data_IF_112191300341
#
_entry.id   IF_112191300341
#
_cell.length_a   1.000
_cell.length_b   1.000
_cell.length_c   1.000
_cell.angle_alpha   90.00
_cell.angle_beta   90.00
_cell.angle_gamma   90.00
#
_symmetry.space_group_name_H-M   'P 1'
#
loop_
_entity.id
_entity.type
_entity.pdbx_description
1 polymer ?
#
# COMPACT_ATOMS: atom_id res chain seq x y z
N UNK A 1 -86.52 2.72 20.02
CA UNK A 1 -87.07 3.75 19.27
C UNK A 1 -85.79 4.59 18.57
N UNK A 2 -85.89 4.79 17.40
CA UNK A 2 -84.92 5.48 16.84
C UNK A 2 -83.49 4.77 16.28
N UNK A 3 -83.22 4.75 15.15
CA UNK A 3 -81.58 4.12 14.55
C UNK A 3 -80.46 5.38 14.09
N UNK A 4 -79.78 4.80 13.77
CA UNK A 4 -78.50 5.55 12.89
C UNK A 4 -77.47 5.32 13.34
N UNK A 5 -76.29 5.19 12.74
CA UNK A 5 -75.85 4.90 11.49
C UNK A 5 -74.62 4.37 11.17
N UNK A 6 -74.45 3.35 9.99
CA UNK A 6 -72.88 2.74 9.67
C UNK A 6 -72.08 3.58 9.14
N UNK A 7 -70.50 3.18 9.20
CA UNK A 7 -69.34 3.71 8.43
C UNK A 7 -68.90 2.56 8.42
N UNK A 8 -68.50 1.81 7.17
CA UNK A 8 -67.52 0.97 7.05
C UNK A 8 -66.03 1.34 6.76
N UNK A 9 -65.07 0.70 7.17
CA UNK A 9 -63.84 1.50 7.03
C UNK A 9 -63.02 0.29 6.69
N UNK A 10 -62.36 0.12 5.52
CA UNK A 10 -61.86 -0.44 4.51
C UNK A 10 -60.06 -0.57 4.99
N UNK A 11 -59.59 -1.56 5.72
CA UNK A 11 -58.06 -1.59 5.95
C UNK A 11 -57.31 -2.30 4.97
N UNK A 12 -56.87 -1.83 4.60
CA UNK A 12 -56.23 -2.81 2.74
C UNK A 12 -54.24 -2.61 3.73
N UNK A 13 -54.48 -4.40 3.81
CA UNK A 13 -52.79 -4.39 4.40
C UNK A 13 -51.42 -4.12 3.36
N UNK A 14 -50.19 -3.90 3.11
CA UNK A 14 -49.06 -3.16 2.43
C UNK A 14 -48.09 -4.38 2.12
N UNK A 15 -48.20 -5.20 0.79
CA UNK A 15 -47.46 -6.43 -0.13
C UNK A 15 -45.83 -5.61 0.27
N UNK A 16 -45.25 -6.69 0.89
CA UNK A 16 -43.96 -7.26 0.61
C UNK A 16 -43.29 -7.28 -0.66
N UNK A 17 -42.20 -5.89 -0.99
CA UNK A 17 -41.55 -5.83 -2.42
C UNK A 17 -40.42 -6.39 -2.03
N UNK A 18 -40.21 -8.26 -2.81
CA UNK A 18 -38.80 -8.42 -2.73
C UNK A 18 -37.60 -7.93 -3.36
N UNK A 19 -37.07 -7.16 -2.73
CA UNK A 19 -36.11 -6.44 -3.74
C UNK A 19 -34.94 -7.40 -3.26
N UNK A 20 -34.49 -7.69 -4.65
CA UNK A 20 -33.06 -8.45 -4.91
C UNK A 20 -32.30 -7.78 -5.09
N UNK A 21 -31.26 -7.45 -4.02
CA UNK A 21 -30.35 -6.33 -3.73
C UNK A 21 -29.12 -7.38 -4.37
N UNK A 22 -28.55 -6.79 -6.03
CA UNK A 22 -26.88 -6.72 -6.37
C UNK A 22 -26.27 -6.17 -5.55
N UNK A 23 -25.47 -7.04 -4.90
CA UNK A 23 -24.82 -6.25 -4.00
C UNK A 23 -23.36 -7.45 -4.35
N UNK A 24 -22.43 -7.30 -5.43
CA UNK A 24 -21.31 -7.76 -5.42
C UNK A 24 -20.69 -6.88 -6.24
N UNK A 25 -19.24 -6.01 -6.55
CA UNK A 25 -18.44 -5.52 -6.93
C UNK A 25 -18.62 -4.11 -6.16
N UNK A 26 -18.05 -4.18 -4.78
CA UNK A 26 -18.12 -2.90 -4.31
C UNK A 26 -16.42 -2.71 -3.15
N UNK A 27 -15.78 -3.90 -3.30
CA UNK A 27 -14.89 -3.62 -2.47
C UNK A 27 -13.38 -3.63 -2.98
N UNK A 28 -12.83 -2.80 -3.96
CA UNK A 28 -11.36 -2.66 -4.43
C UNK A 28 -10.67 -1.35 -4.72
N UNK A 29 -11.68 -0.16 -3.96
CA UNK A 29 -11.47 1.28 -3.93
C UNK A 29 -11.35 1.67 -2.08
N UNK A 30 -10.95 1.18 -1.23
CA UNK A 30 -10.31 1.55 -0.04
C UNK A 30 -8.34 1.78 -0.06
N UNK A 31 -8.75 2.81 -1.41
CA UNK A 31 -7.01 3.45 -1.31
C UNK A 31 -6.53 4.04 -0.44
N UNK A 32 -5.41 3.25 0.61
CA UNK A 32 -4.75 3.97 1.50
C UNK A 32 -4.16 5.21 0.76
N UNK A 33 -4.67 6.30 1.03
CA UNK A 33 -3.99 7.89 0.56
C UNK A 33 -2.37 7.70 1.59
N UNK A 34 -1.83 7.35 0.19
CA UNK A 34 -0.15 7.56 1.48
C UNK A 34 0.19 8.89 1.47
N UNK A 35 0.69 8.85 2.05
CA UNK A 35 1.04 10.38 2.19
C UNK A 35 2.57 11.02 1.55
N UNK A 36 2.33 11.05 0.39
CA UNK A 36 3.04 11.62 -0.83
C UNK A 36 3.61 12.87 -0.59
N UNK A 37 4.59 12.97 -0.18
CA UNK A 37 6.11 13.96 -0.36
C UNK A 37 6.56 14.73 -1.88
N UNK A 38 5.97 15.53 -2.59
CA UNK A 38 6.61 15.64 -4.23
C UNK A 38 7.79 16.42 -3.66
N UNK A 39 9.09 16.45 -4.42
CA UNK A 39 9.77 17.21 -4.89
C UNK A 39 10.14 17.92 -6.56
N UNK A 40 10.29 18.68 -6.95
CA UNK A 40 10.39 19.61 -7.74
C UNK A 40 11.74 20.49 -8.21
N UNK A 41 11.89 20.72 -9.45
CA UNK A 41 13.03 21.33 -9.54
C UNK A 41 13.09 21.16 -11.52
N UNK A 42 14.11 22.28 -11.81
CA UNK A 42 14.31 22.44 -13.18
C UNK A 42 15.31 23.61 -13.45
N UNK A 43 15.80 23.25 -14.75
CA UNK A 43 16.85 24.51 -15.72
C UNK A 43 15.88 24.93 -16.72
N UNK A 44 15.93 26.62 -17.07
CA UNK A 44 15.51 26.86 -18.40
C UNK A 44 14.40 27.19 -18.66
N UNK A 45 13.38 27.40 -18.20
CA UNK A 45 11.85 26.73 -18.43
C UNK A 45 11.11 26.17 -18.08
N UNK A 46 11.74 24.84 -18.16
CA UNK A 46 11.24 23.41 -17.98
C UNK A 46 11.26 22.81 -16.43
N UNK A 47 10.44 23.15 -15.52
CA UNK A 47 10.00 22.15 -14.20
C UNK A 47 9.26 20.90 -14.13
N UNK A 48 10.16 20.35 -13.57
CA UNK A 48 9.50 18.69 -13.32
C UNK A 48 9.51 18.56 -11.93
N UNK A 49 8.27 17.94 -11.44
CA UNK A 49 8.37 17.21 -10.20
C UNK A 49 8.47 15.70 -10.08
N UNK A 50 9.08 15.54 -9.20
CA UNK A 50 9.08 13.83 -8.89
C UNK A 50 8.37 13.42 -7.98
N UNK A 51 7.44 12.26 -8.46
CA UNK A 51 6.30 11.98 -6.73
C UNK A 51 6.27 10.39 -6.79
N UNK A 52 6.26 10.11 -6.07
CA UNK A 52 5.83 8.48 -5.45
C UNK A 52 4.24 8.37 -6.34
N UNK A 53 3.66 7.53 -6.76
CA UNK A 53 2.81 7.41 -7.47
C UNK A 53 1.86 6.10 -6.72
N UNK A 54 2.26 5.41 -6.34
CA UNK A 54 2.50 4.26 -5.61
C UNK A 54 3.15 3.09 -5.17
N UNK A 55 2.88 2.86 -3.74
CA UNK A 55 3.63 1.92 -2.95
C UNK A 55 2.70 0.57 -3.20
N UNK A 56 2.55 -0.36 -3.45
CA UNK A 56 2.42 -1.56 -3.80
C UNK A 56 2.60 -2.83 -3.16
N UNK A 57 2.66 -3.54 -1.77
CA UNK A 57 3.14 -4.47 -1.20
C UNK A 57 3.29 -5.68 -2.00
N UNK A 58 3.84 -6.41 -2.39
CA UNK A 58 3.96 -7.37 -3.19
C UNK A 58 4.45 -9.14 -2.27
N UNK A 59 3.94 -10.25 -2.26
CA UNK A 59 4.37 -10.95 -2.39
C UNK A 59 5.86 -12.24 -3.08
N UNK A 60 5.75 -12.97 -2.27
CA UNK A 60 6.82 -13.95 -2.64
C UNK A 60 7.32 -13.94 -4.53
N UNK A 61 6.01 -13.71 -5.42
CA UNK A 61 5.68 -14.29 -5.89
C UNK A 61 5.62 -13.38 -6.95
N UNK A 62 5.77 -11.78 -6.78
CA UNK A 62 5.47 -10.77 -7.44
C UNK A 62 3.98 -10.59 -7.42
N UNK A 63 2.97 -11.20 -6.76
CA UNK A 63 1.62 -10.75 -6.80
C UNK A 63 1.48 -9.24 -5.53
N UNK A 64 0.09 -8.65 -6.06
CA UNK A 64 -0.46 -7.54 -4.65
C UNK A 64 -0.44 -8.63 -3.83
N UNK A 65 -0.39 -7.95 -2.53
CA UNK A 65 -0.82 -8.67 -1.64
C UNK A 65 -0.27 -7.69 -0.62
N UNK A 66 -0.77 -6.97 0.64
CA UNK A 66 -0.64 -6.80 1.60
C UNK A 66 -0.09 -7.48 3.05
N UNK A 67 -0.23 -8.46 2.93
CA UNK A 67 -0.34 -9.47 3.93
C UNK A 67 1.05 -9.87 3.79
N UNK A 68 2.08 -9.86 5.16
CA UNK A 68 2.97 -10.15 5.09
C UNK A 68 3.31 -11.60 6.19
N UNK A 69 3.62 -12.34 5.80
CA UNK A 69 4.08 -13.57 6.70
C UNK A 69 5.44 -13.50 7.54
N UNK A 70 4.82 -13.45 8.61
CA UNK A 70 5.77 -13.25 9.88
C UNK A 70 6.83 -15.07 10.10
N UNK A 71 5.93 -16.02 9.87
CA UNK A 71 6.53 -17.34 10.00
C UNK A 71 6.31 -18.33 9.14
N UNK A 72 7.50 -19.23 8.71
CA UNK A 72 7.08 -20.19 8.08
C UNK A 72 6.12 -21.46 8.49
N UNK A 73 5.57 -21.48 7.31
CA UNK A 73 4.50 -22.75 7.64
C UNK A 73 4.63 -23.51 7.16
N UNK A 74 4.46 -25.26 7.25
CA UNK A 74 4.74 -26.26 6.50
C UNK A 74 3.02 -26.40 5.44
N UNK A 75 3.32 -26.93 4.35
CA UNK A 75 2.67 -27.23 3.35
C UNK A 75 1.72 -28.68 3.29
N UNK A 76 0.65 -29.01 3.44
CA UNK A 76 0.26 -30.04 3.04
C UNK A 76 0.68 -31.11 2.83
N UNK A 77 1.69 -31.07 1.60
CA UNK A 77 2.62 -32.00 1.21
C UNK A 77 3.67 -32.14 1.78
N UNK A 78 3.31 -31.52 3.36
CA UNK A 78 5.23 -31.61 4.01
C UNK A 78 6.49 -31.06 3.36
N UNK A 79 6.21 -29.81 2.88
CA UNK A 79 7.08 -28.93 2.29
C UNK A 79 7.01 -28.02 3.06
N UNK A 80 8.10 -26.57 2.91
CA UNK A 80 8.24 -25.76 4.17
C UNK A 80 8.01 -24.67 2.64
N UNK A 81 6.79 -24.18 3.34
CA UNK A 81 6.51 -22.81 2.40
C UNK A 81 7.88 -21.79 2.17
N UNK A 82 8.04 -21.16 1.19
CA UNK A 82 9.18 -20.18 1.06
C UNK A 82 9.06 -18.85 1.78
N UNK A 83 9.59 -18.65 2.37
CA UNK A 83 9.80 -17.51 3.86
C UNK A 83 11.39 -16.74 3.43
N UNK A 84 10.46 -15.48 2.33
CA UNK A 84 11.87 -14.64 2.31
C UNK A 84 11.33 -13.46 2.45
N UNK A 85 12.24 -12.09 2.00
CA UNK A 85 11.72 -10.92 2.53
C UNK A 85 10.11 -10.62 1.68
N UNK A 86 9.87 -9.67 2.33
CA UNK A 86 8.10 -8.92 1.75
C UNK A 86 9.04 -7.90 0.67
N UNK A 87 8.62 -7.47 -0.54
CA UNK A 87 8.82 -6.24 -1.22
C UNK A 87 7.69 -5.65 -1.31
N UNK A 88 7.93 -4.50 -2.09
CA UNK A 88 7.16 -3.16 -2.66
C UNK A 88 7.36 -2.70 -3.91
N UNK A 89 6.04 -3.11 -5.10
CA UNK A 89 6.68 -2.04 -6.15
C UNK A 89 6.41 -0.75 -5.88
N UNK A 90 7.14 0.10 -6.43
CA UNK A 90 7.21 1.40 -6.17
C UNK A 90 7.13 2.10 -7.11
N UNK A 91 5.87 3.40 -7.99
CA UNK A 91 5.73 3.89 -8.99
C UNK A 91 6.52 4.80 -8.97
N UNK A 92 7.24 5.65 -9.36
CA UNK A 92 7.99 6.94 -9.51
C UNK A 92 7.10 7.63 -11.03
N UNK A 93 7.14 8.80 -10.87
CA UNK A 93 6.25 9.73 -11.62
C UNK A 93 7.15 10.76 -11.97
N UNK A 94 7.26 11.35 -12.55
CA UNK A 94 7.40 12.51 -13.34
C UNK A 94 6.45 13.29 -13.79
N UNK A 95 6.02 14.29 -13.71
CA UNK A 95 5.22 15.32 -13.91
C UNK A 95 5.35 16.62 -13.54
N UNK A 96 4.76 17.32 -15.28
CA UNK A 96 4.62 18.66 -15.18
C UNK A 96 4.62 19.42 -14.13
N UNK A 97 5.34 20.52 -13.74
CA UNK A 97 4.84 21.30 -12.90
C UNK A 97 3.79 22.01 -13.04
N UNK A 98 2.53 22.04 -12.29
CA UNK A 98 1.61 22.61 -11.97
C UNK A 98 1.59 24.31 -12.19
N UNK A 99 1.63 24.90 -13.14
CA UNK A 99 1.43 26.47 -13.73
C UNK A 99 0.40 27.26 -13.81
N UNK A 100 -0.27 27.58 -12.61
CA UNK A 100 -1.76 28.34 -13.25
C UNK A 100 -1.68 29.56 -14.29
N UNK A 101 -0.50 29.68 -14.84
CA UNK A 101 -0.65 30.94 -15.59
C UNK A 101 0.22 30.42 -17.23
N UNK A 102 0.06 29.54 -17.70
CA UNK A 102 0.80 29.12 -18.73
C UNK A 102 0.04 27.91 -19.34
N UNK A 103 -0.30 27.46 -20.67
CA UNK A 103 -0.35 26.36 -21.19
C UNK A 103 0.40 25.11 -21.37
N UNK A 104 0.10 24.45 -20.37
CA UNK A 104 1.34 22.93 -20.16
C UNK A 104 2.67 23.29 -20.88
N UNK A 105 3.38 23.50 -20.09
CA UNK A 105 4.81 23.15 -20.91
C UNK A 105 4.88 21.88 -21.07
N UNK A 106 4.61 20.89 -21.94
CA UNK A 106 4.43 19.56 -21.89
C UNK A 106 6.03 19.67 -22.01
N UNK A 107 6.47 19.10 -20.92
CA UNK A 107 8.39 18.19 -21.54
C UNK A 107 7.74 16.86 -22.29
N UNK A 108 7.90 17.39 -23.49
CA UNK A 108 8.06 16.44 -24.36
C UNK A 108 9.40 15.37 -24.91
N UNK A 109 9.82 16.05 -24.44
CA UNK A 109 11.36 15.28 -24.98
C UNK A 109 12.57 14.57 -23.36
N UNK A 110 11.60 15.05 -22.72
CA UNK A 110 12.84 15.44 -21.31
C UNK A 110 12.43 14.03 -20.36
N UNK A 111 12.82 12.87 -20.64
CA UNK A 111 12.82 11.71 -19.75
C UNK A 111 14.24 11.95 -18.98
N UNK A 112 13.62 11.90 -17.39
CA UNK A 112 14.58 12.24 -16.55
C UNK A 112 15.81 10.71 -15.67
N UNK A 113 16.82 10.72 -15.55
CA UNK A 113 17.50 9.80 -14.74
C UNK A 113 17.79 10.14 -13.71
N UNK A 114 16.52 8.96 -12.78
CA UNK A 114 17.23 9.65 -10.84
C UNK A 114 18.02 8.21 -10.25
N UNK A 115 18.71 8.99 -9.76
CA UNK A 115 19.72 7.83 -9.41
C UNK A 115 19.41 8.10 -7.96
N UNK A 116 18.47 7.12 -7.41
CA UNK A 116 18.66 6.79 -5.68
C UNK A 116 19.74 6.65 -4.97
N UNK A 117 20.31 7.69 -4.30
CA UNK A 117 21.53 7.91 -3.50
C UNK A 117 21.34 6.67 -2.12
N UNK A 118 20.04 6.69 -1.62
CA UNK A 118 20.19 5.82 -0.39
C UNK A 118 18.64 6.08 -0.06
N UNK A 119 17.64 5.11 0.81
CA UNK A 119 16.90 5.05 1.26
C UNK A 119 16.46 4.70 2.62
N UNK A 120 15.15 4.64 3.31
CA UNK A 120 15.25 4.35 4.98
C UNK A 120 13.79 4.00 4.47
N UNK A 121 13.60 2.66 5.24
CA UNK A 121 12.01 2.23 5.22
C UNK A 121 11.82 2.00 7.15
N UNK A 122 11.11 2.65 7.82
CA UNK A 122 10.78 2.98 9.21
C UNK A 122 8.96 2.36 9.07
N UNK A 123 8.75 1.68 10.19
CA UNK A 123 7.27 1.38 10.42
C UNK A 123 6.93 1.90 11.86
N UNK A 124 5.03 2.26 11.58
CA UNK A 124 4.50 2.28 12.71
C UNK A 124 3.27 1.49 12.43
N UNK A 125 3.04 1.50 13.98
CA UNK A 125 2.19 0.63 14.47
C UNK A 125 0.61 1.09 14.00
N UNK A 126 -0.33 0.50 13.60
CA UNK A 126 -1.53 1.66 13.55
C UNK A 126 -2.63 0.27 14.38
N UNK A 127 -2.65 -0.79 14.35
CA UNK A 127 -3.61 -1.45 15.28
C UNK A 127 -2.58 -2.82 15.69
N UNK A 128 -3.73 -3.22 16.85
CA UNK A 128 -3.11 -4.01 17.45
C UNK A 128 -4.25 -4.85 17.97
N UNK A 129 -4.28 -6.21 17.44
CA UNK A 129 -5.74 -6.33 17.77
C UNK A 129 -5.72 -7.13 18.76
N UNK A 130 -6.60 -7.01 19.92
CA UNK A 130 -6.52 -8.02 21.35
C UNK A 130 -6.31 -9.19 21.64
N UNK A 131 -6.52 -9.93 20.19
CA UNK A 131 -5.98 -11.56 19.93
C UNK A 131 -4.61 -11.76 19.50
N UNK A 132 -3.90 -11.21 19.41
CA UNK A 132 -2.40 -10.65 18.91
C UNK A 132 -1.60 -10.96 19.72
N UNK A 133 -0.72 -12.05 19.78
CA UNK A 133 0.41 -12.32 21.57
C UNK A 133 1.39 -11.47 21.41
N UNK A 134 0.80 -10.20 21.00
CA UNK A 134 2.14 -8.88 21.44
C UNK A 134 2.10 -8.40 19.58
N UNK A 135 1.98 -6.70 19.62
CA UNK A 135 2.48 -6.72 18.66
C UNK A 135 3.91 -5.31 18.45
N UNK A 136 5.19 -6.63 18.35
CA UNK A 136 6.61 -5.93 18.65
C UNK A 136 6.59 -4.44 17.44
N UNK A 137 7.02 -3.20 17.95
CA UNK A 137 7.44 -2.40 16.79
C UNK A 137 8.77 -3.13 15.96
N UNK A 138 8.81 -3.26 14.67
CA UNK A 138 9.26 -3.25 13.19
C UNK A 138 10.56 -2.46 13.66
N UNK A 139 11.66 -2.95 13.50
CA UNK A 139 12.91 -2.34 13.43
C UNK A 139 13.31 -1.84 11.56
N UNK A 140 13.32 -0.29 11.90
CA UNK A 140 13.60 0.37 10.57
C UNK A 140 14.89 -0.36 10.01
N UNK A 141 14.93 0.02 8.95
CA UNK A 141 16.23 -0.10 8.14
C UNK A 141 16.81 0.72 6.57
N UNK A 142 17.68 1.09 6.55
CA UNK A 142 18.39 1.56 4.87
C UNK A 142 19.42 1.04 4.37
N UNK A 143 19.53 1.31 3.07
CA UNK A 143 20.18 0.96 2.37
C UNK A 143 20.72 2.16 0.79
N UNK A 144 22.04 1.57 0.82
CA UNK A 144 22.86 2.38 0.03
C UNK A 144 24.17 1.36 -0.45
N UNK A 145 24.08 1.66 -1.55
CA UNK A 145 23.69 2.37 -2.54
C UNK A 145 22.74 2.38 -2.82
N UNK A 146 21.18 3.19 -3.67
CA UNK A 146 20.47 2.86 -3.95
C UNK A 146 20.39 2.28 -5.72
N UNK A 147 19.39 2.42 -6.02
CA UNK A 147 19.14 2.33 -7.55
C UNK A 147 19.08 3.05 -8.46
N UNK A 148 19.52 3.08 -9.81
CA UNK A 148 19.12 4.13 -11.24
C UNK A 148 18.19 3.62 -12.13
N UNK A 149 17.34 4.52 -12.39
CA UNK A 149 16.24 4.56 -13.58
C UNK A 149 15.98 5.57 -14.21
N UNK A 150 15.49 5.41 -15.60
CA UNK A 150 15.11 6.66 -16.15
C UNK A 150 13.54 6.60 -15.89
N UNK A 151 12.88 7.80 -15.70
CA UNK A 151 11.62 8.22 -15.72
C UNK A 151 11.40 8.69 -16.87
N UNK A 152 10.27 8.40 -18.06
CA UNK A 152 9.73 8.94 -18.94
C UNK A 152 8.96 10.18 -18.58
N UNK A 153 8.82 11.41 -19.88
CA UNK A 153 8.57 12.87 -19.56
C UNK A 153 6.92 12.64 -19.47
N UNK A 154 6.29 12.91 -18.44
CA UNK A 154 5.07 12.59 -18.08
C UNK A 154 4.70 11.42 -17.88
N UNK A 155 5.75 10.30 -17.69
CA UNK A 155 5.16 9.07 -17.36
C UNK A 155 5.69 8.46 -16.12
N UNK A 156 5.41 8.03 -15.65
CA UNK A 156 6.17 7.01 -14.80
C UNK A 156 6.70 5.50 -15.15
N UNK A 157 7.31 5.32 -13.82
CA UNK A 157 8.40 3.56 -14.08
C UNK A 157 8.16 2.96 -12.56
N UNK A 158 8.24 2.10 -12.58
CA UNK A 158 8.06 0.45 -11.31
C UNK A 158 9.59 -0.04 -11.22
N UNK A 159 9.24 -0.03 -10.02
CA UNK A 159 11.11 -0.83 -9.36
C UNK A 159 10.73 -1.74 -8.12
N UNK A 160 11.12 -2.24 -7.77
CA UNK A 160 10.96 -3.46 -6.83
C UNK A 160 11.69 -3.11 -5.70
N UNK A 161 10.96 -3.10 -4.67
CA UNK A 161 12.45 -2.15 -3.14
C UNK A 161 12.02 -3.49 -1.89
N UNK A 162 12.57 -3.75 -1.68
CA UNK A 162 12.01 -4.48 -0.06
C UNK A 162 11.38 -3.46 0.93
N UNK A 163 10.27 -4.22 1.53
CA UNK A 163 9.25 -3.87 2.44
C UNK A 163 9.69 -3.73 3.73
N UNK A 164 9.54 -5.57 4.19
CA UNK A 164 9.87 -6.40 5.26
C UNK A 164 10.51 -7.01 4.81
N UNK A 165 12.06 -7.19 5.26
CA UNK A 165 12.82 -7.83 4.72
C UNK A 165 12.80 -9.31 5.99
N UNK A 166 13.45 -10.38 5.95
CA UNK A 166 13.59 -11.54 6.46
C UNK A 166 14.02 -11.41 8.03
N UNK A 167 15.18 -10.82 8.15
CA UNK A 167 15.62 -10.08 8.78
C UNK A 167 14.42 -9.74 10.26
N UNK A 168 13.81 -8.86 9.77
CA UNK A 168 12.53 -7.65 10.11
C UNK A 168 11.81 -8.99 10.57
N UNK A 169 11.53 -10.03 10.04
CA UNK A 169 10.35 -10.73 10.62
C UNK A 169 10.77 -11.71 11.29
N UNK A 170 11.71 -11.79 11.39
CA UNK A 170 12.69 -13.01 12.60
C UNK A 170 13.14 -12.17 14.05
N UNK A 171 13.13 -10.66 14.05
CA UNK A 171 13.24 -9.64 14.92
C UNK A 171 11.53 -9.45 15.67
N UNK A 172 10.64 -9.39 14.82
CA UNK A 172 9.19 -9.61 15.30
C UNK A 172 8.56 -10.92 15.74
N UNK A 173 8.81 -12.08 15.80
CA UNK A 173 9.08 -13.06 16.11
C UNK A 173 9.88 -13.51 17.35
N UNK A 174 11.10 -12.93 17.32
CA UNK A 174 11.94 -12.98 18.48
C UNK A 174 11.12 -12.36 19.56
N UNK A 175 10.77 -11.06 19.33
CA UNK A 175 10.04 -10.31 20.59
C UNK A 175 8.31 -10.89 21.06
N UNK A 176 8.16 -12.00 20.37
CA UNK A 176 7.13 -12.49 20.78
C UNK A 176 6.01 -12.19 20.09
N UNK A 177 6.41 -10.97 18.54
CA UNK A 177 5.20 -11.13 17.23
C UNK A 177 4.76 -12.59 17.18
N UNK A 178 3.38 -13.10 17.48
CA UNK A 178 2.78 -13.84 16.46
C UNK A 178 1.75 -14.06 16.91
N UNK A 179 0.85 -14.87 15.87
CA UNK A 179 -0.69 -14.93 16.21
C UNK A 179 -0.59 -16.34 16.45
N UNK A 180 -1.57 -16.97 17.16
CA UNK A 180 -1.72 -18.58 17.78
C UNK A 180 -2.29 -19.28 16.68
N UNK A 181 -1.33 -20.75 16.54
CA UNK A 181 -1.86 -21.80 15.75
C UNK A 181 -3.74 -21.93 15.60
N UNK A 182 -4.33 -21.12 15.95
CA UNK A 182 -6.00 -21.24 15.39
C UNK A 182 -6.55 -20.38 14.50
N UNK A 183 -5.87 -19.49 14.25
CA UNK A 183 -6.63 -17.80 13.91
C UNK A 183 -6.61 -17.82 12.31
N UNK A 184 -7.25 -18.67 11.63
CA UNK A 184 -7.89 -18.27 10.52
C UNK A 184 -8.74 -17.57 10.33
N UNK A 185 -8.61 -16.33 9.99
CA UNK A 185 -9.70 -15.18 9.98
C UNK A 185 -9.77 -14.50 10.86
N UNK A 186 -8.80 -14.23 11.61
CA UNK A 186 -8.93 -12.62 12.97
C UNK A 186 -8.22 -11.54 12.35
N UNK A 187 -8.74 -10.76 12.47
CA UNK A 187 -7.78 -9.34 12.17
C UNK A 187 -5.99 -9.45 13.23
N UNK A 188 -5.16 -9.37 11.62
CA UNK A 188 -4.07 -9.32 12.01
C UNK A 188 -3.13 -7.57 12.37
N UNK A 189 -1.92 -7.70 13.15
CA UNK A 189 -1.64 -6.56 13.65
C UNK A 189 -1.15 -5.82 12.10
N UNK A 190 -1.77 -4.50 12.38
CA UNK A 190 -1.69 -3.39 10.93
C UNK A 190 -0.42 -2.42 11.35
N UNK A 191 0.13 -2.33 10.17
CA UNK A 191 1.90 -1.23 10.09
C UNK A 191 1.47 -0.54 8.99
N UNK A 192 1.69 0.70 8.88
CA UNK A 192 2.37 1.66 7.91
C UNK A 192 3.82 1.35 7.78
N UNK A 193 4.49 0.90 6.37
CA UNK A 193 6.00 0.97 6.13
C UNK A 193 5.58 2.39 5.32
N UNK A 194 6.70 3.69 6.02
CA UNK A 194 7.65 4.86 5.33
C UNK A 194 8.54 4.85 4.76
N UNK A 195 8.88 4.94 3.52
CA UNK A 195 10.02 4.60 2.82
C UNK A 195 10.02 6.62 2.47
N UNK A 196 11.59 6.80 2.44
CA UNK A 196 12.15 8.56 2.28
C UNK A 196 13.54 7.45 1.27
N UNK A 197 13.26 8.43 0.15
CA UNK A 197 14.34 8.29 -0.80
C UNK A 197 15.02 9.40 -0.80
N UNK A 198 16.65 9.68 -0.93
CA UNK A 198 17.29 10.33 -1.30
C UNK A 198 17.79 10.32 -2.93
N UNK A 199 17.88 11.03 -3.36
CA UNK A 199 17.90 11.11 -4.86
C UNK A 199 18.57 12.22 -5.42
N UNK A 200 19.45 11.49 -7.07
CA UNK A 200 19.81 12.87 -7.84
C UNK A 200 19.42 12.28 -8.88
N UNK A 201 19.34 13.99 -10.07
CA UNK A 201 18.48 13.65 -11.03
C UNK A 201 19.71 14.29 -12.16
N UNK A 202 19.38 13.98 -13.40
CA UNK A 202 20.55 14.62 -14.23
C UNK A 202 20.10 15.94 -14.59
N UNK A 203 18.90 16.34 -14.13
CA UNK A 203 18.17 17.26 -14.06
C UNK A 203 18.41 19.10 -13.15
N UNK A 204 18.82 18.48 -12.28
CA UNK A 204 18.38 19.00 -10.87
C UNK A 204 20.12 19.20 -10.26
N UNK A 205 20.38 20.35 -10.05
CA UNK A 205 22.03 20.07 -8.99
C UNK A 205 21.91 19.98 -7.84
N UNK A 206 20.56 19.48 -7.33
CA UNK A 206 20.47 19.70 -5.95
C UNK A 206 20.03 18.02 -5.58
N UNK A 207 20.15 17.35 -4.53
CA UNK A 207 19.51 16.13 -3.92
C UNK A 207 18.29 16.48 -3.45
N UNK A 208 17.44 15.51 -4.58
CA UNK A 208 15.71 15.85 -4.13
C UNK A 208 15.41 14.68 -3.09
N UNK A 209 14.51 14.74 -1.95
CA UNK A 209 13.72 13.81 -1.04
C UNK A 209 12.13 13.44 -1.28
N UNK A 210 12.16 12.43 -1.74
CA UNK A 210 10.86 11.90 -2.04
C UNK A 210 10.59 10.85 -1.12
N UNK A 211 8.71 11.30 -0.09
CA UNK A 211 8.26 10.16 0.34
C UNK A 211 6.95 9.57 0.45
N UNK A 212 6.92 8.82 0.86
CA UNK A 212 5.37 7.80 0.63
C UNK A 212 5.18 6.69 2.04
N UNK A 213 4.27 6.09 1.83
CA UNK A 213 3.83 5.01 2.70
C UNK A 213 2.66 4.42 2.30
N UNK A 214 2.92 3.15 2.73
CA UNK A 214 1.88 1.99 2.52
C UNK A 214 1.52 1.10 3.77
N UNK A 215 0.42 0.54 4.24
CA UNK A 215 -0.07 -0.23 4.98
C UNK A 215 -0.27 -1.37 4.99
N UNK A 216 0.27 -2.53 5.79
CA UNK A 216 0.07 -3.96 5.15
C UNK A 216 -0.38 -4.49 6.92
N UNK A 217 -0.24 -5.52 6.71
CA UNK A 217 -0.74 -6.40 8.22
C UNK A 217 0.37 -7.87 8.20
N UNK A 218 0.59 -7.44 9.74
CA UNK A 218 1.59 -9.69 9.22
C UNK A 218 1.17 -10.44 10.54
N UNK A 219 1.21 -11.07 9.91
CA UNK A 219 0.39 -12.60 10.61
C UNK A 219 1.55 -13.92 9.91
N UNK A 220 0.51 -15.20 10.24
CA UNK A 220 0.86 -16.58 9.32
C UNK A 220 -0.13 -16.39 8.35
N UNK A 221 -0.23 -16.03 6.99
CA UNK A 221 -0.49 -16.35 5.75
C UNK A 221 0.01 -18.07 5.43
N UNK A 222 -1.04 -18.71 4.36
CA UNK A 222 -0.25 -19.95 3.86
C UNK A 222 0.10 -19.16 2.80
N UNK A 223 1.28 -18.98 2.11
CA UNK A 223 1.65 -19.14 0.99
C UNK A 223 2.10 -20.66 0.49
N UNK A 224 1.28 -21.59 1.13
CA UNK A 224 1.31 -23.00 0.44
C UNK A 224 -0.04 -22.98 -0.40
N UNK A 225 0.11 -22.16 -1.79
CA UNK A 225 -0.78 -22.47 -2.75
C UNK A 225 -0.43 -23.38 -4.02
N UNK A 226 -0.59 -24.60 -4.48
CA UNK A 226 -0.56 -25.16 -5.21
C UNK A 226 -0.15 -25.02 -6.77
#
# INVERSE_FOLDING_TARGET
MVRSHTILKWMIGPNRVIGIGLLAASCLLLGCEADIREDCGGVGGVISCISIDSIQPVDENGQASSNVDALPSTCPDGSVELFTDHSATITFANRPFPSSDSPTQVNTDGSLLLTILNYSVTYTLNDCPPRATGCPALTGFSVSPGQTFTIPANGSVSDTFPMVPLRVKEEYVAEGGHLGASDFGFPFPSYTATYVFTGRTDFFSDDIRIQGSTEFTIGSFSGCGG
#
